data_IF_895212204991
#
_entry.id   IF_895212204991
#
_cell.length_a   1.000
_cell.length_b   1.000
_cell.length_c   1.000
_cell.angle_alpha   90.00
_cell.angle_beta   90.00
_cell.angle_gamma   90.00
#
_symmetry.space_group_name_H-M   'P 1'
#
loop_
_entity.id
_entity.type
_entity.pdbx_description
1 polymer ?
#
# COMPACT_ATOMS: atom_id res chain seq x y z
N UNK A 1 19.78 24.99 24.01
CA UNK A 1 20.13 25.58 22.65
C UNK A 1 19.95 24.28 22.17
N UNK A 2 18.62 24.52 20.92
CA UNK A 2 18.14 23.63 20.26
C UNK A 2 18.49 24.10 19.19
N UNK A 3 19.43 23.80 18.02
CA UNK A 3 20.06 23.60 17.06
C UNK A 3 19.02 22.94 15.87
N UNK A 4 18.13 23.64 15.25
CA UNK A 4 17.16 22.99 13.95
C UNK A 4 17.50 23.15 12.88
N UNK A 5 18.02 21.94 12.25
CA UNK A 5 18.42 21.53 11.14
C UNK A 5 17.28 21.34 10.22
N UNK A 6 17.37 21.94 9.43
CA UNK A 6 15.58 22.10 8.17
C UNK A 6 16.39 21.38 7.48
N UNK A 7 15.95 20.44 7.22
CA UNK A 7 16.37 19.08 6.22
C UNK A 7 15.01 18.84 5.73
N UNK A 8 14.28 19.22 4.91
CA UNK A 8 13.04 18.67 4.04
C UNK A 8 12.76 17.45 3.52
N UNK A 9 11.59 17.13 3.55
CA UNK A 9 11.13 15.44 3.76
C UNK A 9 11.16 14.86 5.48
N UNK A 10 10.27 14.88 5.99
CA UNK A 10 9.64 14.13 7.05
C UNK A 10 10.37 13.27 7.45
N UNK A 11 10.85 13.74 8.49
CA UNK A 11 11.15 12.78 9.32
C UNK A 11 11.20 13.01 11.14
N UNK A 12 10.72 12.43 11.77
CA UNK A 12 10.65 12.96 13.28
C UNK A 12 11.44 12.31 14.06
N UNK A 13 12.68 12.68 14.89
CA UNK A 13 13.21 12.08 15.39
C UNK A 13 13.23 12.92 16.77
N UNK A 14 12.63 11.85 18.06
CA UNK A 14 12.50 12.17 18.95
C UNK A 14 13.48 11.15 20.51
N UNK A 15 14.63 11.60 20.59
CA UNK A 15 15.59 11.17 21.48
C UNK A 15 14.70 11.07 22.55
N UNK A 16 14.28 9.58 23.17
CA UNK A 16 13.66 9.63 24.26
C UNK A 16 14.37 8.47 25.14
N UNK A 17 15.44 8.97 26.49
CA UNK A 17 16.36 8.31 27.03
C UNK A 17 17.36 7.49 26.26
N UNK A 18 18.05 7.93 25.52
CA UNK A 18 19.25 7.03 24.74
C UNK A 18 18.13 6.16 23.51
N UNK A 19 17.22 5.86 23.19
CA UNK A 19 16.64 5.03 22.28
C UNK A 19 16.33 6.06 21.13
N UNK A 20 17.07 5.83 19.77
CA UNK A 20 16.56 6.29 18.59
C UNK A 20 15.12 5.74 18.33
N UNK A 21 14.26 6.54 18.80
CA UNK A 21 12.73 6.18 18.47
C UNK A 21 12.30 7.05 16.89
N UNK A 22 12.77 5.97 15.74
CA UNK A 22 12.12 6.41 14.32
C UNK A 22 10.85 6.19 14.32
N UNK A 23 9.55 7.11 14.11
CA UNK A 23 8.23 6.87 13.30
C UNK A 23 8.49 7.42 11.60
N UNK A 24 8.59 6.65 10.90
CA UNK A 24 7.99 6.64 9.83
C UNK A 24 6.28 6.95 9.42
N UNK A 25 6.25 8.38 9.06
CA UNK A 25 4.90 8.97 8.67
C UNK A 25 4.35 8.23 7.77
N UNK A 26 3.31 7.15 8.28
CA UNK A 26 2.84 6.31 6.89
C UNK A 26 1.86 7.40 6.27
N UNK A 27 2.06 7.75 5.16
CA UNK A 27 1.06 8.99 4.01
C UNK A 27 0.63 7.49 3.50
N UNK A 28 -1.13 7.62 3.39
CA UNK A 28 -2.40 7.62 3.67
C UNK A 28 -2.01 6.78 1.75
N UNK A 29 -1.87 5.44 2.06
CA UNK A 29 -1.61 4.93 0.28
C UNK A 29 -2.71 5.42 -0.69
N UNK A 30 -3.77 5.75 -0.52
CA UNK A 30 -4.63 6.39 -1.24
C UNK A 30 -4.62 8.21 -1.38
N UNK A 31 -3.33 8.18 -2.53
CA UNK A 31 -3.87 9.74 -2.68
C UNK A 31 -5.15 9.77 -3.71
N UNK A 32 -5.60 10.67 -3.30
CA UNK A 32 -7.51 10.78 -3.85
C UNK A 32 -7.44 11.08 -5.34
N UNK A 33 -6.19 11.15 -6.36
CA UNK A 33 -6.19 11.58 -7.43
C UNK A 33 -5.25 10.13 -8.08
N UNK A 34 -5.89 9.85 -8.90
CA UNK A 34 -5.67 8.43 -9.76
C UNK A 34 -6.07 9.08 -11.18
N UNK A 35 -5.40 8.35 -12.04
CA UNK A 35 -6.00 8.81 -13.44
C UNK A 35 -7.53 8.63 -13.71
N UNK A 36 -8.53 9.42 -13.86
CA UNK A 36 -9.82 9.16 -14.49
C UNK A 36 -9.91 8.08 -15.61
N UNK A 37 -11.30 7.55 -15.54
CA UNK A 37 -11.02 6.18 -16.49
C UNK A 37 -11.69 7.03 -17.73
N UNK A 38 -12.14 7.61 -17.44
CA UNK A 38 -12.70 8.40 -18.94
C UNK A 38 -11.48 9.24 -20.04
N UNK A 39 -10.43 8.98 -19.22
CA UNK A 39 -9.57 10.49 -19.81
C UNK A 39 -9.12 9.49 -20.88
N UNK A 40 -8.30 10.38 -21.54
CA UNK A 40 -7.76 9.65 -22.95
C UNK A 40 -6.12 8.93 -22.44
N UNK A 41 -6.45 8.03 -22.46
CA UNK A 41 -5.17 6.95 -22.03
C UNK A 41 -5.22 5.71 -22.73
N UNK A 42 -4.70 5.09 -22.93
CA UNK A 42 -4.75 3.62 -23.43
C UNK A 42 -4.93 2.55 -21.95
N UNK A 43 -5.60 1.07 -22.36
CA UNK A 43 -6.38 0.23 -21.46
C UNK A 43 -5.14 -0.03 -20.75
N UNK A 44 -3.95 0.15 -20.95
CA UNK A 44 -2.91 -0.80 -19.97
C UNK A 44 -2.44 0.13 -18.53
N UNK A 45 -2.94 1.43 -18.92
CA UNK A 45 -2.44 2.33 -18.06
C UNK A 45 -3.58 2.20 -17.01
N UNK A 46 -4.84 2.09 -17.09
CA UNK A 46 -5.45 1.90 -16.14
C UNK A 46 -5.77 0.49 -15.25
N UNK A 47 -5.82 -0.34 -16.72
CA UNK A 47 -4.73 -1.82 -15.76
C UNK A 47 -3.96 -1.58 -14.62
N UNK A 48 -2.78 -0.87 -14.89
CA UNK A 48 -1.48 -0.59 -14.31
C UNK A 48 -1.70 0.29 -13.06
N UNK A 49 -2.68 1.48 -13.56
CA UNK A 49 -3.18 1.93 -11.91
C UNK A 49 -3.96 1.33 -11.19
N UNK A 50 -5.02 0.19 -11.14
CA UNK A 50 -5.51 -0.74 -9.96
C UNK A 50 -4.44 -1.62 -9.49
N UNK A 51 -3.84 -2.35 -10.63
CA UNK A 51 -2.57 -3.24 -10.13
C UNK A 51 -1.63 -2.70 -9.30
N UNK A 52 -0.64 -1.61 -9.45
CA UNK A 52 -0.55 -1.05 -8.77
C UNK A 52 -0.82 -0.49 -7.16
N UNK A 53 -1.87 -0.01 -7.49
CA UNK A 53 -2.68 0.47 -5.90
C UNK A 53 -3.12 -0.63 -5.50
N UNK A 54 -3.45 -2.07 -5.94
CA UNK A 54 -3.67 -3.22 -4.97
C UNK A 54 -2.15 -4.07 -4.13
N UNK A 55 -1.26 -3.45 -5.06
CA UNK A 55 0.49 -4.07 -4.57
C UNK A 55 0.68 -3.05 -3.62
N UNK A 56 0.38 -1.97 -3.49
CA UNK A 56 0.79 -0.74 -2.24
C UNK A 56 -0.42 -1.46 -1.19
N UNK A 57 -1.52 -1.29 -1.32
CA UNK A 57 -2.20 -2.13 -0.29
C UNK A 57 -1.53 -3.17 0.46
N UNK A 58 -0.98 -3.98 -0.40
CA UNK A 58 -0.59 -5.16 0.14
C UNK A 58 0.65 -4.86 1.15
N UNK A 59 1.76 -4.20 0.47
CA UNK A 59 2.77 -4.11 1.14
C UNK A 59 2.96 -2.62 2.00
N UNK A 60 2.10 -2.27 2.40
CA UNK A 60 1.95 -1.10 3.20
C UNK A 60 0.59 -2.04 4.82
N UNK A 61 0.00 -3.07 4.22
CA UNK A 61 -0.74 -3.49 4.99
C UNK A 61 -0.06 -4.93 5.96
N UNK A 62 0.51 -4.50 7.24
CA UNK A 62 0.72 -5.08 8.47
C UNK A 62 0.15 -6.56 8.62
N UNK A 63 -1.56 -6.23 8.54
CA UNK A 63 -2.17 -7.48 9.21
C UNK A 63 -2.91 -7.58 8.28
N UNK A 64 -4.04 -8.40 7.52
CA UNK A 64 -5.27 -8.72 6.91
C UNK A 64 -6.46 -7.54 7.34
N UNK A 65 -6.53 -6.99 8.27
CA UNK A 65 -7.55 -6.04 8.89
C UNK A 65 -6.90 -4.61 7.98
N UNK A 66 -5.75 -4.26 8.17
CA UNK A 66 -5.28 -3.15 7.83
C UNK A 66 -5.48 -3.66 6.22
N UNK A 67 -4.92 -4.44 5.70
CA UNK A 67 -5.27 -5.02 3.98
C UNK A 67 -6.72 -4.32 3.63
N UNK A 68 -7.82 -5.35 4.43
CA UNK A 68 -9.48 -5.15 3.74
C UNK A 68 -9.28 -3.35 3.99
N UNK A 69 -9.17 -2.27 4.89
CA UNK A 69 -9.43 -1.26 5.00
C UNK A 69 -8.51 -0.75 4.30
N UNK A 70 -7.60 -0.56 3.45
CA UNK A 70 -6.60 -0.16 2.69
C UNK A 70 -7.64 -0.75 1.55
N UNK A 71 -7.89 -1.94 0.76
CA UNK A 71 -8.51 -1.73 -0.43
C UNK A 71 -9.77 -1.69 -0.06
N UNK A 72 -10.81 -1.88 0.84
CA UNK A 72 -11.79 -0.70 0.85
C UNK A 72 -11.54 0.46 0.43
N UNK A 73 -10.92 1.37 0.77
CA UNK A 73 -10.54 2.71 0.69
C UNK A 73 -10.11 3.02 -1.05
N UNK A 74 -9.17 2.06 -1.35
CA UNK A 74 -8.54 2.09 -2.56
C UNK A 74 -9.79 1.40 -3.80
N UNK A 75 -10.87 1.01 -3.39
CA UNK A 75 -12.37 0.61 -4.04
C UNK A 75 -13.07 1.87 -4.18
N UNK A 76 -13.34 3.11 -3.23
CA UNK A 76 -13.74 3.76 -3.11
C UNK A 76 -13.38 4.94 -3.84
N UNK A 77 -11.50 4.92 -3.71
CA UNK A 77 -11.70 5.90 -4.59
C UNK A 77 -11.53 6.06 -6.42
N UNK A 78 -11.08 4.15 -6.52
CA UNK A 78 -11.32 3.73 -8.17
C UNK A 78 -12.83 4.60 -8.37
N UNK A 79 -13.59 4.27 -7.78
CA UNK A 79 -15.21 4.44 -8.26
C UNK A 79 -15.38 6.04 -8.05
N UNK A 80 -14.89 6.84 -7.49
CA UNK A 80 -15.06 8.53 -7.36
C UNK A 80 -14.18 8.47 -8.68
N UNK A 81 -13.57 8.09 -9.39
CA UNK A 81 -12.51 8.59 -10.21
C UNK A 81 -13.15 7.72 -11.45
N UNK A 82 -14.24 7.57 -11.62
CA UNK A 82 -15.63 6.65 -12.78
C UNK A 82 -14.99 5.10 -13.03
N UNK A 83 -13.76 4.38 -12.52
CA UNK A 83 -13.88 3.08 -12.60
C UNK A 83 -14.82 1.97 -12.10
N UNK A 84 -15.61 1.36 -13.53
CA UNK A 84 -16.45 0.36 -13.59
C UNK A 84 -16.01 -0.65 -12.22
N UNK A 85 -17.16 -1.10 -11.53
CA UNK A 85 -16.62 -1.52 -10.43
C UNK A 85 -16.35 -3.31 -10.76
N UNK A 86 -16.92 -3.72 -12.02
CA UNK A 86 -16.50 -5.10 -12.32
C UNK A 86 -14.77 -5.11 -13.05
N UNK A 87 -14.68 -3.87 -13.17
CA UNK A 87 -12.87 -3.75 -13.40
C UNK A 87 -12.01 -3.89 -12.45
N UNK A 88 -12.49 -3.22 -11.05
CA UNK A 88 -11.54 -3.28 -10.30
C UNK A 88 -11.24 -4.66 -9.57
N UNK A 89 -12.68 -5.24 -9.76
CA UNK A 89 -12.64 -6.50 -8.94
C UNK A 89 -12.17 -7.48 -9.53
N UNK A 90 -12.47 -7.57 -10.81
CA UNK A 90 -11.95 -8.20 -11.91
C UNK A 90 -10.04 -8.11 -11.98
N UNK A 91 -9.62 -7.32 -11.64
CA UNK A 91 -7.87 -7.00 -11.30
C UNK A 91 -7.75 -7.24 -9.77
N UNK A 92 -8.07 -7.22 -8.89
CA UNK A 92 -8.32 -7.39 -7.72
C UNK A 92 -8.20 -9.34 -7.46
N UNK A 93 -9.01 -9.56 -7.95
CA UNK A 93 -9.30 -11.13 -8.01
C UNK A 93 -8.13 -12.00 -8.64
N UNK A 94 -7.81 -11.56 -10.14
CA UNK A 94 -6.53 -11.70 -10.86
C UNK A 94 -5.31 -11.57 -10.32
N UNK A 95 -5.11 -10.84 -9.24
CA UNK A 95 -3.81 -10.41 -8.26
C UNK A 95 -3.59 -11.64 -7.87
N UNK A 96 -4.68 -11.93 -6.84
CA UNK A 96 -4.55 -13.01 -5.51
C UNK A 96 -4.77 -14.55 -6.40
N UNK A 97 -4.92 -14.15 -7.85
CA UNK A 97 -5.25 -15.99 -8.28
C UNK A 97 -3.95 -16.16 -8.63
N UNK A 98 -2.47 -15.25 -8.95
CA UNK A 98 -1.50 -15.41 -9.61
C UNK A 98 -0.49 -15.58 -8.03
N UNK A 99 0.55 -16.44 -8.61
CA UNK A 99 1.52 -17.11 -7.84
C UNK A 99 2.08 -15.84 -6.47
N UNK A 100 2.20 -14.46 -7.43
CA UNK A 100 2.10 -12.83 -6.27
C UNK A 100 0.94 -13.10 -5.66
N UNK A 101 -0.10 -13.42 -5.67
CA UNK A 101 -1.44 -13.18 -5.04
C UNK A 101 -1.10 -14.66 -3.56
N UNK A 102 -0.56 -15.68 -4.13
CA UNK A 102 0.09 -16.63 -2.84
C UNK A 102 0.81 -16.10 -1.87
N UNK A 103 2.14 -15.22 -2.54
CA UNK A 103 2.87 -14.11 -1.43
C UNK A 103 2.31 -13.80 -0.56
N UNK A 104 1.34 -12.93 -1.14
CA UNK A 104 0.63 -11.83 -0.36
C UNK A 104 -0.59 -12.54 0.71
N UNK A 105 -0.89 -13.61 0.51
CA UNK A 105 -1.66 -14.00 1.46
C UNK A 105 -0.94 -14.83 2.53
N UNK A 106 0.55 -15.02 2.03
CA UNK A 106 1.26 -15.67 3.20
C UNK A 106 1.88 -14.55 3.94
N UNK A 107 2.10 -13.50 3.29
CA UNK A 107 2.47 -11.62 4.18
C UNK A 107 1.67 -11.60 5.04
N UNK A 108 0.07 -11.39 4.47
CA UNK A 108 -0.72 -11.73 5.60
C UNK A 108 -1.43 -11.72 6.10
N UNK A 109 -0.78 -13.86 6.30
CA UNK A 109 -1.32 -14.23 7.01
C UNK A 109 -0.70 -13.86 8.40
N UNK A 110 0.58 -13.01 8.68
CA UNK A 110 1.00 -12.78 9.79
C UNK A 110 0.00 -12.49 11.10
N UNK A 111 0.30 -12.29 12.09
CA UNK A 111 -0.49 -12.03 13.68
C UNK A 111 0.31 -11.17 13.95
N UNK A 112 1.14 -10.41 13.35
CA UNK A 112 1.99 -9.64 14.34
C UNK A 112 3.35 -9.04 13.80
N UNK A 113 2.99 -7.54 12.99
CA UNK A 113 4.38 -6.83 12.68
C UNK A 113 5.73 -7.40 12.37
N UNK A 114 6.29 -7.56 13.20
CA UNK A 114 7.51 -8.46 13.87
C UNK A 114 7.15 -9.92 12.84
N UNK A 115 6.43 -10.56 12.85
CA UNK A 115 6.12 -11.83 11.81
C UNK A 115 6.24 -11.34 10.51
N UNK A 116 5.51 -10.27 10.31
CA UNK A 116 5.19 -10.05 8.52
C UNK A 116 6.10 -9.62 8.42
N UNK A 117 7.56 -8.59 9.34
CA UNK A 117 8.81 -8.39 9.02
C UNK A 117 9.54 -9.31 8.34
N UNK A 118 9.64 -10.90 8.89
CA UNK A 118 10.45 -11.81 9.08
C UNK A 118 10.04 -12.66 7.65
N UNK A 119 8.93 -12.50 7.23
CA UNK A 119 8.04 -12.87 6.14
C UNK A 119 8.54 -12.05 4.68
N UNK A 120 8.49 -10.99 4.83
CA UNK A 120 8.45 -9.98 3.99
C UNK A 120 9.84 -10.49 3.74
N UNK A 121 10.96 -10.28 4.72
CA UNK A 121 12.40 -10.32 4.50
C UNK A 121 13.11 -12.44 4.10
N UNK A 122 11.82 -13.12 4.38
CA UNK A 122 12.38 -14.19 3.53
C UNK A 122 11.90 -14.21 1.84
N UNK A 123 10.84 -13.29 1.93
CA UNK A 123 10.47 -13.28 0.81
C UNK A 123 11.13 -12.36 -0.56
N UNK A 124 12.31 -11.58 -0.03
CA UNK A 124 12.68 -10.67 -0.53
C UNK A 124 13.18 -11.00 -2.07
N UNK A 125 12.68 -11.38 -2.97
CA UNK A 125 13.36 -11.30 -4.47
C UNK A 125 12.13 -11.25 -5.25
N UNK A 126 11.40 -10.10 -5.02
CA UNK A 126 10.19 -8.98 -5.88
C UNK A 126 10.34 -7.63 -6.28
#
# INVERSE_FOLDING_TARGET
MLVTVNLNLTQWHQNSNGALKTSVYDKEAAESYVVPFGSDHSDHVFRNTVDTAVTRAVRYSTTLSQFEEEKRQMKLMFLYNGYPPRHIDRRVTKLFSSDFGYLCHQLLSASTHAEYDKKNRQLNYL
#
